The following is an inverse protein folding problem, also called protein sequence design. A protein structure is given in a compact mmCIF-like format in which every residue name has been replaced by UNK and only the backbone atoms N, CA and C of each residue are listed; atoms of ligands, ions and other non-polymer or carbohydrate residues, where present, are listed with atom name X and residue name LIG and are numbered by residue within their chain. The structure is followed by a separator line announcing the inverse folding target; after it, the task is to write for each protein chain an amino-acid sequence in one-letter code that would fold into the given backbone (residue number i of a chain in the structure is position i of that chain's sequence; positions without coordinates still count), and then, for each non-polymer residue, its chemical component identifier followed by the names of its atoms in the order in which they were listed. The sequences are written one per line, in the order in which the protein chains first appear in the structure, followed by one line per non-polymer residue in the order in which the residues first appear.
data_IF_471567450004
#
_entry.id   IF_471567450004
#
_cell.length_a   1.000
_cell.length_b   1.000
_cell.length_c   1.000
_cell.angle_alpha   90.00
_cell.angle_beta   90.00
_cell.angle_gamma   90.00
#
_symmetry.space_group_name_H-M   'P 1'
#
loop_
_entity.id
_entity.type
_entity.pdbx_description
1 polymer ?
#
# COMPACT_ATOMS: atom_id res chain seq x y z
N UNK A 1 17.23 14.78 10.50
CA UNK A 1 16.70 16.45 10.21
C UNK A 1 16.00 17.39 11.11
N UNK A 2 16.33 18.12 11.82
CA UNK A 2 15.96 18.89 13.32
C UNK A 2 14.93 19.85 12.58
N UNK A 3 13.56 19.42 11.70
CA UNK A 3 12.38 19.92 11.47
C UNK A 3 11.36 19.04 11.09
N UNK A 4 10.16 19.75 11.63
CA UNK A 4 9.15 18.78 11.23
C UNK A 4 8.64 18.11 9.81
N UNK A 5 8.79 17.26 9.78
CA UNK A 5 8.03 16.37 8.23
C UNK A 5 6.75 16.07 8.32
N UNK A 6 5.98 16.43 7.16
CA UNK A 6 4.47 16.14 6.90
C UNK A 6 4.55 15.09 5.95
N UNK A 7 3.34 14.78 5.95
CA UNK A 7 3.10 13.84 4.74
C UNK A 7 1.92 14.44 3.74
N UNK A 8 2.73 13.66 2.38
CA UNK A 8 1.27 14.24 1.13
C UNK A 8 0.82 12.91 1.08
N UNK A 9 -0.15 12.86 -0.02
CA UNK A 9 -0.95 11.97 -0.66
C UNK A 9 -1.36 12.16 -2.02
N UNK A 10 -0.83 11.98 -3.33
CA UNK A 10 -1.03 12.70 -4.40
C UNK A 10 -1.18 11.58 -5.42
N UNK A 11 -1.45 11.89 -6.33
CA UNK A 11 -1.57 11.24 -7.97
C UNK A 11 -0.47 12.07 -9.19
N UNK A 12 0.03 11.15 -9.79
CA UNK A 12 0.95 11.86 -10.90
C UNK A 12 -0.56 12.21 -11.49
N UNK A 13 -0.94 12.00 -11.96
CA UNK A 13 -2.85 11.86 -12.48
C UNK A 13 -3.31 13.34 -12.20
N UNK A 14 -2.53 14.14 -10.86
CA UNK A 14 -3.21 15.32 -10.02
C UNK A 14 -5.08 14.77 -9.61
N UNK A 15 -5.72 13.58 -9.42
CA UNK A 15 -6.72 13.01 -9.19
C UNK A 15 -7.28 13.77 -8.53
N UNK A 16 -6.42 13.84 -6.73
CA UNK A 16 -6.57 13.90 -5.72
C UNK A 16 -5.66 14.36 -4.80
N UNK A 17 -5.36 15.28 -4.05
CA UNK A 17 -4.28 15.96 -3.52
C UNK A 17 -4.94 15.96 -1.60
N UNK A 18 -3.98 15.11 -0.80
CA UNK A 18 -3.96 15.66 0.44
C UNK A 18 -3.09 15.92 1.11
N UNK A 19 -2.60 16.74 2.28
CA UNK A 19 -1.95 16.91 3.26
C UNK A 19 -1.90 16.84 4.42
N UNK A 20 -0.98 16.50 5.26
CA UNK A 20 -0.91 16.29 6.39
C UNK A 20 -0.42 17.88 7.38
N UNK A 21 -1.73 17.51 8.39
CA UNK A 21 -1.75 18.82 8.97
C UNK A 21 -0.96 18.93 10.43
N UNK A 22 -0.85 19.75 11.27
CA UNK A 22 -0.22 19.84 12.30
C UNK A 22 -0.43 18.85 13.99
N UNK A 23 -1.84 17.89 13.36
CA UNK A 23 -2.11 17.37 14.12
C UNK A 23 -1.90 15.76 13.44
N UNK A 24 -1.25 15.68 12.33
CA UNK A 24 -0.96 14.23 11.58
C UNK A 24 -2.03 13.97 10.93
N UNK A 25 -3.02 14.61 10.34
CA UNK A 25 -4.46 14.04 9.88
C UNK A 25 -4.03 14.77 8.18
N UNK A 26 -4.32 13.75 7.38
CA UNK A 26 -4.34 14.09 6.04
C UNK A 26 -5.94 14.94 5.37
N UNK A 27 -5.53 15.52 5.24
CA UNK A 27 -6.65 16.48 4.95
C UNK A 27 -6.86 16.87 3.07
N UNK A 28 -7.75 16.04 2.44
CA UNK A 28 -8.05 15.91 1.25
C UNK A 28 -8.61 17.23 0.47
N UNK A 29 -8.01 18.46 -0.35
CA UNK A 29 -8.13 19.09 -1.10
C UNK A 29 -9.39 19.15 -2.17
N UNK A 30 -10.31 19.56 -1.77
CA UNK A 30 -12.01 19.40 -2.62
C UNK A 30 -12.25 20.11 -3.67
N UNK A 31 -10.72 20.80 -3.88
CA UNK A 31 -10.71 21.88 -5.32
C UNK A 31 -9.73 21.08 -6.22
N UNK A 32 -9.15 20.21 -5.51
CA UNK A 32 -7.78 19.31 -6.63
C UNK A 32 -8.96 18.06 -7.13
N UNK A 33 -10.39 17.66 -6.52
CA UNK A 33 -10.66 16.45 -7.13
C UNK A 33 -11.90 16.23 -5.97
N UNK A 34 -12.66 15.35 -6.49
CA UNK A 34 -13.86 14.79 -6.10
C UNK A 34 -13.42 13.33 -5.42
N UNK A 35 -13.32 12.95 -4.26
CA UNK A 35 -13.03 11.36 -3.94
C UNK A 35 -14.17 10.30 -2.88
N UNK A 36 -13.94 9.62 -3.55
CA UNK A 36 -14.97 8.59 -3.26
C UNK A 36 -14.25 7.23 -2.32
N UNK A 37 -14.47 6.52 -1.34
CA UNK A 37 -14.18 5.81 -1.03
C UNK A 37 -14.86 4.48 -1.06
N UNK A 38 -14.34 3.33 -2.01
CA UNK A 38 -15.93 2.60 -2.51
C UNK A 38 -15.63 1.40 -1.75
N UNK A 39 -16.82 0.36 -1.81
CA UNK A 39 -16.87 -1.31 -1.09
C UNK A 39 -16.36 -1.57 -3.12
N UNK A 40 -16.53 -2.67 -2.79
CA UNK A 40 -16.22 -3.77 -4.21
C UNK A 40 -17.50 -4.24 -4.71
N UNK A 41 -18.52 -3.62 -4.26
CA UNK A 41 -20.38 -3.66 -4.53
C UNK A 41 -20.58 -1.66 -5.35
N UNK A 42 -19.53 -1.17 -5.35
CA UNK A 42 -19.34 0.14 -5.34
C UNK A 42 -20.31 0.98 -4.52
N UNK A 43 -20.39 0.66 -3.48
CA UNK A 43 -21.01 1.58 -2.73
C UNK A 43 -20.02 2.24 -1.96
N UNK A 44 -20.89 3.79 -1.15
CA UNK A 44 -19.63 4.40 -0.61
C UNK A 44 -19.52 3.43 0.97
N UNK A 45 -18.25 3.50 1.44
CA UNK A 45 -17.75 3.28 3.04
C UNK A 45 -17.98 4.33 3.89
N UNK A 46 -18.40 3.56 5.41
CA UNK A 46 -18.61 4.65 6.08
C UNK A 46 -17.24 4.90 6.66
N UNK A 47 -17.09 5.84 7.73
CA UNK A 47 -16.24 6.31 8.24
C UNK A 47 -15.51 5.20 9.23
N UNK A 48 -14.28 4.66 9.08
CA UNK A 48 -13.22 4.11 9.76
C UNK A 48 -13.29 2.74 8.60
N UNK A 49 -13.74 2.13 7.63
CA UNK A 49 -14.52 1.97 6.77
C UNK A 49 -13.35 1.77 5.55
N UNK A 50 -12.18 0.78 5.34
CA UNK A 50 -10.90 0.36 4.44
C UNK A 50 -12.18 0.22 3.06
N UNK A 51 -11.97 0.98 1.82
CA UNK A 51 -12.14 0.78 0.66
C UNK A 51 -11.20 1.37 -0.09
N UNK A 52 -11.85 1.24 -1.66
CA UNK A 52 -10.83 1.63 -2.89
C UNK A 52 -11.17 2.99 -3.33
N UNK A 53 -10.34 3.75 -3.57
CA UNK A 53 -10.00 5.04 -3.86
C UNK A 53 -10.49 5.74 -4.93
N UNK A 54 -11.37 6.29 -5.47
CA UNK A 54 -12.37 6.81 -6.56
C UNK A 54 -12.14 8.16 -6.90
N UNK A 55 -11.53 8.97 -7.58
CA UNK A 55 -11.63 10.50 -7.73
C UNK A 55 -11.74 10.89 -9.07
N UNK A 56 -12.30 11.97 -9.03
CA UNK A 56 -12.76 12.85 -10.11
C UNK A 56 -12.18 13.83 -10.47
N UNK A 57 -10.96 14.42 -11.07
CA UNK A 57 -10.17 15.34 -11.48
C UNK A 57 -10.73 16.74 -11.85
N UNK A 58 -10.51 17.78 -10.87
CA UNK A 58 -11.18 19.46 -11.46
C UNK A 58 -10.20 19.62 -11.99
N UNK A 59 -8.27 19.46 -12.16
CA UNK A 59 -7.60 20.21 -12.25
C UNK A 59 -7.19 20.43 -13.54
N UNK A 60 -7.05 18.98 -14.12
CA UNK A 60 -6.57 18.32 -15.30
C UNK A 60 -7.33 18.56 -16.35
N UNK A 61 -7.89 19.62 -16.96
CA UNK A 61 -8.39 19.96 -18.19
C UNK A 61 -7.89 18.87 -19.49
N UNK A 62 -6.69 18.42 -19.73
CA UNK A 62 -6.18 17.86 -21.10
C UNK A 62 -6.63 16.59 -20.80
N UNK A 63 -6.67 15.71 -19.81
CA UNK A 63 -6.97 14.56 -19.20
C UNK A 63 -8.05 14.69 -18.16
N UNK A 64 -9.62 14.26 -18.70
CA UNK A 64 -10.24 14.42 -17.63
C UNK A 64 -10.78 13.60 -17.08
N UNK A 65 -10.39 12.71 -15.95
CA UNK A 65 -10.64 11.80 -15.03
C UNK A 65 -11.78 11.43 -14.94
N UNK A 66 -12.59 10.91 -14.43
CA UNK A 66 -13.95 10.80 -14.15
C UNK A 66 -14.46 9.57 -13.53
N UNK A 67 -14.62 9.69 -12.17
CA UNK A 67 -13.87 8.25 -11.12
C UNK A 67 -13.10 7.08 -11.37
N UNK A 68 -11.89 7.75 -11.70
CA UNK A 68 -10.86 6.95 -11.94
C UNK A 68 -10.40 6.49 -10.88
N UNK A 69 -10.31 5.05 -10.61
CA UNK A 69 -10.26 3.89 -9.68
C UNK A 69 -8.68 4.42 -9.76
N UNK A 70 -8.17 4.62 -8.69
CA UNK A 70 -6.28 5.07 -8.15
C UNK A 70 -5.77 3.67 -7.81
N UNK A 71 -6.56 2.32 -7.18
CA UNK A 71 -5.71 1.27 -7.14
C UNK A 71 -5.05 1.40 -5.65
N UNK A 72 -5.47 2.62 -4.62
CA UNK A 72 -5.23 2.86 -3.85
C UNK A 72 -6.38 2.25 -2.72
N UNK A 73 -6.04 2.07 -1.71
CA UNK A 73 -7.20 1.36 -0.17
C UNK A 73 -6.85 3.02 0.82
N UNK A 74 -8.35 2.96 1.35
CA UNK A 74 -7.95 4.58 2.08
C UNK A 74 -9.41 3.90 3.03
N UNK A 75 -8.81 4.46 4.20
CA UNK A 75 -10.65 5.56 5.35
C UNK A 75 -10.89 6.55 5.62
N UNK A 76 -12.10 7.05 5.51
CA UNK A 76 -12.60 8.08 6.22
C UNK A 76 -12.52 8.05 7.25
N UNK A 77 -11.84 9.28 8.18
CA UNK A 77 -11.86 9.69 9.49
C UNK A 77 -13.39 9.31 10.02
N UNK A 78 -13.42 8.61 11.37
CA UNK A 78 -15.00 9.01 11.81
C UNK A 78 -15.21 9.80 12.49
N UNK A 79 -14.16 11.16 12.98
CA UNK A 79 -14.45 12.35 13.69
C UNK A 79 -13.70 13.34 12.98
N UNK A 80 -14.13 14.41 13.28
CA UNK A 80 -13.46 16.06 12.38
C UNK A 80 -11.92 16.02 12.82
N UNK A 81 -11.16 16.87 12.22
CA UNK A 81 -10.02 16.91 13.12
C UNK A 81 -9.75 18.02 14.16
N UNK A 82 -9.41 18.22 14.94
CA UNK A 82 -8.78 19.22 15.73
C UNK A 82 -8.52 20.41 15.47
N UNK A 83 -7.94 20.58 14.21
CA UNK A 83 -7.00 21.57 13.47
C UNK A 83 -8.39 22.88 13.06
N UNK A 84 -9.21 22.29 13.42
CA UNK A 84 -10.56 23.04 12.78
C UNK A 84 -10.58 23.30 11.45
N UNK A 85 -9.84 22.76 10.25
CA UNK A 85 -10.17 22.80 9.30
C UNK A 85 -11.29 22.17 8.35
N UNK A 86 -12.22 22.19 7.67
CA UNK A 86 -13.99 22.03 7.13
C UNK A 86 -13.31 20.88 6.09
N UNK A 87 -12.07 20.14 5.89
CA UNK A 87 -11.89 19.68 4.39
C UNK A 87 -12.18 18.28 4.75
N UNK A 88 -12.28 17.24 3.70
CA UNK A 88 -12.49 15.83 4.36
C UNK A 88 -11.24 15.16 4.81
N UNK A 89 -11.51 14.78 6.01
CA UNK A 89 -10.12 13.57 6.55
C UNK A 89 -9.96 12.42 6.44
N UNK A 90 -8.53 11.74 5.92
CA UNK A 90 -8.45 10.75 5.96
C UNK A 90 -8.17 10.20 7.30
N UNK A 91 -8.70 8.92 7.54
CA UNK A 91 -7.87 8.14 8.64
C UNK A 91 -6.92 7.45 8.74
N UNK A 92 -6.31 6.75 7.37
CA UNK A 92 -5.04 6.23 6.97
C UNK A 92 -5.34 6.41 4.90
N UNK A 93 -4.47 6.02 4.82
CA UNK A 93 -3.99 5.50 3.31
C UNK A 93 -3.63 3.88 3.42
N UNK A 94 -4.17 3.05 3.38
CA UNK A 94 -3.51 1.71 3.63
C UNK A 94 -2.51 1.20 2.45
N UNK A 95 -2.64 1.25 1.44
CA UNK A 95 -1.80 1.38 0.49
C UNK A 95 -2.03 0.56 -0.87
N UNK A 96 -1.73 0.14 -1.72
CA UNK A 96 -2.08 -0.31 -2.89
C UNK A 96 -2.88 -2.00 -2.76
N UNK A 97 -4.15 -1.91 -3.61
CA UNK A 97 -4.71 -2.84 -3.74
C UNK A 97 -4.28 -4.42 -4.91
N UNK A 98 -3.34 -3.49 -5.55
CA UNK A 98 -2.18 -5.03 -5.85
C UNK A 98 -1.54 -5.20 -5.11
N UNK A 99 -1.20 -4.91 -3.67
CA UNK A 99 -0.21 -5.35 -3.21
C UNK A 99 -0.82 -5.69 -1.51
N UNK A 100 -1.91 -6.20 -1.68
CA UNK A 100 -2.83 -6.49 -0.93
C UNK A 100 -2.39 -7.99 -0.18
N UNK A 101 -2.15 -8.64 0.70
CA UNK A 101 -1.69 -9.98 0.91
C UNK A 101 -3.26 -10.77 2.14
N UNK A 102 -3.85 -11.99 1.72
CA UNK A 102 -4.57 -12.19 2.54
C UNK A 102 -4.00 -13.70 3.37
N UNK A 103 -3.49 -13.19 4.96
CA UNK A 103 -3.17 -13.94 5.88
C UNK A 103 -4.43 -15.10 6.29
N UNK A 104 -3.71 -16.60 6.47
CA UNK A 104 -4.26 -17.76 7.12
C UNK A 104 -5.11 -17.94 7.71
N UNK A 105 -5.80 -16.72 8.81
CA UNK A 105 -6.92 -16.01 9.29
C UNK A 105 -7.63 -14.90 8.72
N UNK A 106 -7.39 -14.62 7.41
CA UNK A 106 -8.17 -14.25 6.78
C UNK A 106 -7.84 -12.61 6.34
N UNK A 107 -7.49 -12.30 7.01
CA UNK A 107 -7.03 -10.93 7.60
C UNK A 107 -6.15 -10.19 6.19
N UNK A 108 -6.72 -8.89 5.78
CA UNK A 108 -5.93 -8.52 4.68
C UNK A 108 -4.70 -7.67 5.31
N UNK A 109 -3.32 -7.70 4.23
CA UNK A 109 -2.33 -7.13 4.94
C UNK A 109 -1.46 -6.42 3.73
N UNK A 110 -1.08 -5.27 4.02
CA UNK A 110 -0.30 -4.30 3.08
C UNK A 110 0.81 -3.91 3.75
N UNK A 111 1.72 -3.29 2.96
CA UNK A 111 2.93 -2.56 3.61
C UNK A 111 4.06 -3.55 4.09
N UNK A 112 4.54 -4.80 2.66
CA UNK A 112 5.58 -5.78 3.39
C UNK A 112 7.07 -4.94 3.36
N UNK A 113 6.82 -3.72 2.50
CA UNK A 113 8.18 -3.30 2.43
C UNK A 113 9.45 -3.35 3.91
N UNK A 114 8.54 -3.63 4.85
CA UNK A 114 9.45 -3.98 6.72
C UNK A 114 9.84 -5.31 6.23
N UNK A 115 9.58 -5.86 5.22
CA UNK A 115 10.07 -7.20 5.18
C UNK A 115 11.72 -6.98 5.22
N UNK A 116 12.31 -6.08 4.08
CA UNK A 116 13.20 -5.89 3.77
C UNK A 116 14.28 -4.55 4.29
N UNK A 117 13.40 -4.02 4.94
CA UNK A 117 14.26 -2.76 5.61
C UNK A 117 15.05 -3.38 6.76
N UNK A 118 16.30 -2.24 6.56
CA UNK A 118 17.65 -2.88 7.37
C UNK A 118 18.22 -4.12 7.37
N UNK A 119 17.97 -4.73 6.20
CA UNK A 119 18.52 -5.89 5.36
C UNK A 119 19.65 -5.01 4.40
N UNK A 120 21.07 -4.86 4.78
CA UNK A 120 22.03 -4.30 4.24
C UNK A 120 22.53 -5.38 2.63
N UNK A 121 22.13 -6.87 2.71
CA UNK A 121 22.44 -7.49 2.04
C UNK A 121 21.11 -7.91 0.88
N UNK A 122 20.67 -7.20 0.85
CA UNK A 122 19.25 -7.27 -0.04
C UNK A 122 19.32 -6.25 -0.99
N UNK A 123 19.33 -6.02 -2.02
CA UNK A 123 19.11 -5.16 -3.06
C UNK A 123 17.62 -5.04 -3.33
N UNK A 124 16.50 -5.86 -3.53
CA UNK A 124 15.52 -5.61 -4.31
C UNK A 124 14.38 -6.79 -3.51
N UNK A 125 13.35 -6.92 -3.67
CA UNK A 125 12.38 -8.16 -2.50
C UNK A 125 11.19 -7.65 -2.79
N UNK A 126 10.96 -9.02 -3.99
CA UNK A 126 9.23 -9.25 -3.77
C UNK A 126 8.95 -10.45 -3.44
N UNK A 127 7.50 -10.24 -3.01
CA UNK A 127 6.87 -10.86 -2.05
C UNK A 127 5.88 -11.84 -3.25
N UNK A 128 6.04 -12.94 -3.75
CA UNK A 128 4.52 -13.69 -4.54
C UNK A 128 3.45 -14.47 -3.27
N UNK A 129 2.33 -14.50 -3.04
CA UNK A 129 1.81 -15.36 -2.90
C UNK A 129 0.87 -16.26 -3.09
N UNK A 130 1.53 -17.53 -2.96
CA UNK A 130 1.02 -18.59 -4.43
C UNK A 130 -0.37 -19.27 -3.46
N UNK A 131 -0.80 -19.28 -2.53
CA UNK A 131 -1.97 -20.11 -1.47
C UNK A 131 -1.46 -18.87 -0.36
N UNK A 132 -2.82 -18.94 0.28
CA UNK A 132 -3.29 -18.87 1.37
C UNK A 132 -1.96 -18.60 2.84
N UNK A 133 -1.09 -19.98 2.56
CA UNK A 133 -0.12 -20.13 3.47
C UNK A 133 1.01 -20.41 2.66
N UNK A 134 1.36 -20.39 1.67
CA UNK A 134 2.15 -20.68 0.48
C UNK A 134 2.70 -19.08 -0.17
N UNK A 135 4.01 -19.01 0.84
CA UNK A 135 4.53 -17.65 -0.41
C UNK A 135 6.05 -17.49 -0.84
N UNK A 136 6.22 -17.55 -1.56
CA UNK A 136 7.92 -16.96 -2.32
C UNK A 136 7.71 -15.94 -2.53
N UNK A 137 9.19 -15.66 -1.75
CA UNK A 137 10.08 -14.44 -1.75
C UNK A 137 10.90 -14.30 -2.42
N UNK A 138 11.31 -13.58 -3.58
CA UNK A 138 12.55 -13.28 -5.01
C UNK A 138 12.92 -12.32 -4.16
N UNK A 139 14.63 -12.43 -3.90
CA UNK A 139 15.54 -10.86 -3.60
C UNK A 139 16.38 -11.27 -4.50
N UNK A 140 17.08 -9.99 -4.78
CA UNK A 140 18.40 -9.68 -5.63
C UNK A 140 19.07 -9.58 -4.36
N UNK A 141 20.60 -9.90 -4.68
CA UNK A 141 21.05 -9.87 -3.44
C UNK A 141 22.69 -9.49 -3.54
N UNK A 142 23.17 -9.06 -2.90
CA UNK A 142 24.95 -8.84 -2.66
C UNK A 142 25.49 -9.99 -1.82
N UNK A 143 26.52 -9.93 -2.77
CA UNK A 143 28.11 -11.27 -2.00
C UNK A 143 27.87 -11.64 -0.47
N UNK A 144 27.46 -10.48 0.13
CA UNK A 144 27.58 -10.72 1.55
C UNK A 144 25.95 -11.84 1.74
N UNK A 145 24.98 -12.38 1.51
CA UNK A 145 23.68 -12.28 1.98
C UNK A 145 24.01 -13.90 2.09
N UNK A 146 23.23 -14.39 3.06
CA UNK A 146 23.87 -15.30 4.36
C UNK A 146 22.46 -16.56 4.60
N UNK A 147 22.27 -17.32 5.32
CA UNK A 147 21.37 -18.18 5.72
C UNK A 147 21.02 -17.26 7.14
N UNK A 148 21.80 -16.22 7.75
CA UNK A 148 20.78 -15.54 8.35
C UNK A 148 19.78 -14.51 8.34
N UNK A 149 20.51 -13.85 6.95
CA UNK A 149 19.64 -13.25 6.26
C UNK A 149 18.54 -13.67 5.70
N UNK A 150 18.03 -15.05 5.28
CA UNK A 150 17.31 -15.76 5.22
C UNK A 150 16.46 -16.26 6.04
N UNK A 151 16.31 -16.59 7.30
CA UNK A 151 15.95 -16.44 8.53
C UNK A 151 15.31 -15.71 8.87
N UNK A 152 15.84 -14.10 9.41
CA UNK A 152 15.63 -13.25 9.27
C UNK A 152 14.06 -12.59 8.24
N UNK A 153 14.45 -12.55 6.90
CA UNK A 153 12.82 -13.20 6.03
C UNK A 153 11.72 -13.93 6.25
N UNK A 154 12.52 -15.04 6.65
CA UNK A 154 11.34 -16.12 7.32
C UNK A 154 10.53 -15.66 9.07
N UNK A 155 11.59 -15.16 9.68
CA UNK A 155 11.25 -14.84 10.77
C UNK A 155 9.91 -13.42 10.94
N UNK A 156 10.44 -12.29 10.02
CA UNK A 156 9.54 -11.05 9.94
C UNK A 156 8.53 -11.85 9.22
N UNK A 157 8.23 -12.85 8.21
CA UNK A 157 7.09 -12.76 7.22
C UNK A 157 6.25 -13.71 8.12
N UNK A 158 6.58 -14.38 9.27
CA UNK A 158 5.72 -15.27 10.65
C UNK A 158 5.35 -14.11 11.26
N UNK A 159 5.70 -13.57 11.56
CA UNK A 159 5.55 -12.02 12.86
C UNK A 159 4.16 -11.38 12.11
N UNK A 160 4.34 -11.26 10.62
CA UNK A 160 3.29 -10.69 10.12
C UNK A 160 2.06 -11.00 9.88
N UNK A 161 2.74 -12.55 9.11
CA UNK A 161 1.51 -13.31 8.58
C UNK A 161 0.27 -14.69 9.59
N UNK A 162 1.13 -14.46 10.77
CA UNK A 162 1.21 -15.35 11.32
C UNK A 162 2.49 -16.32 11.54
N UNK A 163 2.51 -17.62 12.26
CA UNK A 163 3.65 -18.40 11.99
C UNK A 163 2.82 -19.71 11.33
N UNK A 164 1.96 -20.02 10.92
CA UNK A 164 1.59 -21.09 9.96
C UNK A 164 1.58 -20.73 8.47
N UNK A 165 2.74 -20.54 8.02
CA UNK A 165 3.17 -20.28 6.72
C UNK A 165 4.16 -21.18 6.11
N UNK A 166 4.33 -21.42 4.69
CA UNK A 166 5.62 -21.97 4.19
C UNK A 166 6.14 -20.52 3.59
N UNK A 167 7.56 -20.68 3.82
CA UNK A 167 7.97 -18.98 3.07
C UNK A 167 9.05 -19.78 1.72
N UNK A 168 9.38 -19.68 0.99
CA UNK A 168 10.52 -20.27 -0.06
C UNK A 168 10.80 -19.19 -0.43
N UNK A 169 12.09 -19.12 -0.44
CA UNK A 169 13.52 -17.79 -0.64
C UNK A 169 14.06 -17.74 -1.89
N UNK A 170 13.61 -17.29 -3.02
CA UNK A 170 14.58 -17.65 -4.25
C UNK A 170 15.73 -16.72 -4.12
N UNK A 171 16.91 -17.12 -4.51
CA UNK A 171 17.90 -15.76 -5.53
C UNK A 171 17.43 -15.94 -6.71
N UNK A 172 17.52 -14.15 -7.03
CA UNK A 172 17.93 -14.05 -8.73
C UNK A 172 18.27 -13.22 -9.05
N UNK A 173 18.78 -13.20 -10.08
CA UNK A 173 19.53 -11.84 -10.72
C UNK A 173 19.01 -10.45 -10.73
N UNK A 174 17.89 -10.30 -11.31
CA UNK A 174 17.05 -9.55 -11.06
C UNK A 174 15.14 -9.88 -10.80
N UNK A 175 14.52 -8.77 -10.48
CA UNK A 175 13.00 -9.17 -10.68
C UNK A 175 11.93 -7.94 -11.69
N UNK A 176 11.89 -8.82 -12.65
CA UNK A 176 10.82 -8.77 -13.52
C UNK A 176 9.87 -7.17 -13.41
N UNK A 177 10.05 -6.15 -14.18
CA UNK A 177 9.44 -5.04 -14.39
C UNK A 177 7.63 -5.26 -14.98
N UNK A 178 6.70 -4.84 -14.09
CA UNK A 178 5.50 -4.11 -15.44
C UNK A 178 5.38 -3.84 -16.75
N UNK A 179 4.84 -4.13 -17.96
CA UNK A 179 4.78 -3.44 -19.36
C UNK A 179 4.73 -1.78 -19.24
N UNK A 180 4.35 -1.03 -18.15
CA UNK A 180 5.18 -0.17 -17.70
C UNK A 180 6.28 0.51 -17.14
N UNK A 181 7.20 -0.15 -16.73
CA UNK A 181 8.11 -0.68 -16.02
C UNK A 181 8.35 -0.19 -14.92
N UNK A 182 7.25 -0.61 -13.59
CA UNK A 182 7.38 -0.47 -12.32
C UNK A 182 7.57 -1.63 -11.74
N UNK A 183 8.33 -1.60 -10.60
CA UNK A 183 8.57 -2.50 -9.53
C UNK A 183 7.45 -3.06 -8.83
N UNK A 184 6.87 -4.19 -8.97
CA UNK A 184 5.81 -4.57 -8.12
C UNK A 184 6.58 -5.42 -6.81
N UNK A 185 6.57 -5.10 -5.61
CA UNK A 185 6.31 -5.60 -4.47
C UNK A 185 5.97 -7.04 -3.93
N UNK A 186 4.71 -6.81 -4.25
CA UNK A 186 3.73 -8.12 -3.84
C UNK A 186 2.92 -7.92 -4.43
N UNK A 187 2.79 -9.71 -5.13
CA UNK A 187 1.85 -10.50 -5.86
C UNK A 187 1.19 -11.13 -4.91
N UNK A 188 -0.31 -10.80 -5.08
CA UNK A 188 -1.19 -11.95 -4.73
C UNK A 188 -1.85 -12.83 -5.86
N UNK A 189 -1.82 -14.35 -5.97
CA UNK A 189 -2.63 -14.73 -6.35
C UNK A 189 -3.89 -15.31 -6.28
N UNK A 190 -3.90 -15.04 -4.64
CA UNK A 190 -5.23 -15.40 -4.02
C UNK A 190 -6.28 -14.35 -4.28
N UNK A 191 -7.48 -15.13 -4.56
CA UNK A 191 -8.98 -13.94 -5.12
C UNK A 191 -9.11 -13.68 -3.74
N UNK A 192 -9.32 -12.99 -3.88
CA UNK A 192 -10.25 -12.03 -2.39
C UNK A 192 -11.97 -12.14 -2.85
N UNK A 193 -12.54 -12.53 -2.15
CA UNK A 193 -14.05 -12.87 -2.29
C UNK A 193 -14.97 -11.82 -2.17
#
# INVERSE_FOLDING_TARGET
FNCPVFEEYSTVETALFASECEYGRLHLSPDAGITEILRPDGSPCQAGEVGEVVSTALLNTYQPLVRYRLGDLAAWAPEPCPCGRQMPVLQEVVGRLEEVVTGPDGRQLVRFHGIFTDQPNIIEGQIIQESLRDFRVKVVTTDGFSEEDTLEIRRRMAARLGGDINVLIEKVDAIPRSSSGKFIAVISKVKTS
#
